data_IF_370959594715
#
_entry.id   IF_370959594715
#
_cell.length_a   1.000
_cell.length_b   1.000
_cell.length_c   1.000
_cell.angle_alpha   90.00
_cell.angle_beta   90.00
_cell.angle_gamma   90.00
#
_symmetry.space_group_name_H-M   'P 1'
#
loop_
_entity.id
_entity.type
_entity.pdbx_description
1 polymer ?
#
# COMPACT_ATOMS: atom_id res chain seq x y z
N UNK A 1 53.72 -47.48 -18.12
CA UNK A 1 52.31 -46.99 -18.96
C UNK A 1 51.45 -46.24 -17.79
N UNK A 2 51.54 -44.84 -18.54
CA UNK A 2 50.79 -43.69 -17.58
C UNK A 2 49.80 -43.47 -18.60
N UNK A 3 48.67 -43.34 -18.11
CA UNK A 3 47.34 -43.07 -19.15
C UNK A 3 47.34 -41.61 -17.60
N UNK A 4 47.27 -40.30 -17.78
CA UNK A 4 47.27 -39.19 -17.17
C UNK A 4 45.72 -38.67 -17.87
N UNK A 5 44.46 -39.05 -17.28
CA UNK A 5 43.33 -38.72 -17.38
C UNK A 5 43.19 -36.88 -16.53
N UNK A 6 42.94 -36.26 -16.99
CA UNK A 6 42.95 -34.71 -17.16
C UNK A 6 41.46 -34.49 -17.22
N UNK A 7 41.42 -33.59 -15.84
CA UNK A 7 39.69 -33.10 -15.55
C UNK A 7 38.97 -32.30 -16.61
N UNK A 8 38.40 -32.55 -17.64
CA UNK A 8 37.66 -31.54 -18.18
C UNK A 8 36.58 -30.11 -17.25
N UNK A 9 37.50 -29.22 -17.08
CA UNK A 9 36.53 -28.09 -16.13
C UNK A 9 35.63 -27.21 -17.19
N UNK A 10 34.01 -28.16 -17.21
CA UNK A 10 32.87 -27.25 -18.05
C UNK A 10 32.98 -26.17 -16.90
N UNK A 11 33.37 -24.89 -17.50
CA UNK A 11 32.81 -23.95 -17.01
C UNK A 11 31.89 -23.56 -17.55
N UNK A 12 30.98 -23.45 -16.73
CA UNK A 12 29.00 -23.05 -17.13
C UNK A 12 29.24 -21.33 -17.42
N UNK A 13 29.15 -21.29 -18.50
CA UNK A 13 29.05 -19.90 -19.42
C UNK A 13 27.72 -19.36 -18.60
N UNK A 14 27.35 -18.36 -17.56
CA UNK A 14 26.55 -17.86 -17.35
C UNK A 14 26.20 -16.82 -18.59
N UNK A 15 24.84 -16.95 -18.79
CA UNK A 15 24.31 -16.55 -19.97
C UNK A 15 23.82 -14.60 -19.81
N UNK A 16 24.43 -13.96 -19.51
CA UNK A 16 24.48 -12.54 -19.35
C UNK A 16 22.93 -11.98 -20.19
N UNK A 17 22.17 -11.89 -19.65
CA UNK A 17 21.05 -11.31 -20.63
C UNK A 17 21.53 -10.12 -21.31
N UNK A 18 21.13 -10.53 -22.45
CA UNK A 18 21.71 -9.44 -23.90
C UNK A 18 21.18 -8.13 -23.59
N UNK A 19 21.77 -6.89 -23.16
CA UNK A 19 21.53 -5.63 -23.20
C UNK A 19 19.66 -5.07 -24.09
N UNK A 20 19.90 -5.95 -25.02
CA UNK A 20 18.84 -5.71 -26.13
C UNK A 20 17.60 -5.89 -24.99
N UNK A 21 17.26 -6.87 -23.88
CA UNK A 21 16.26 -7.44 -23.19
C UNK A 21 16.04 -6.19 -21.82
N UNK A 22 17.03 -5.20 -21.77
CA UNK A 22 16.54 -3.70 -21.12
C UNK A 22 16.48 -2.63 -21.97
N UNK A 23 15.90 -2.83 -23.22
CA UNK A 23 15.37 -1.84 -24.22
C UNK A 23 14.00 -1.65 -24.35
N UNK A 24 14.00 -1.10 -22.87
CA UNK A 24 12.81 0.03 -22.84
C UNK A 24 12.42 1.18 -23.35
N UNK A 25 11.28 1.41 -24.70
CA UNK A 25 10.88 2.90 -25.33
C UNK A 25 11.66 4.29 -24.33
N UNK A 26 12.04 4.79 -25.28
CA UNK A 26 12.83 6.00 -24.05
C UNK A 26 11.88 6.79 -23.73
N UNK A 27 10.47 6.89 -24.18
CA UNK A 27 9.46 7.61 -23.47
C UNK A 27 8.53 6.68 -22.70
N UNK A 28 9.07 5.83 -22.16
CA UNK A 28 8.12 4.82 -21.25
C UNK A 28 7.68 5.31 -20.09
N UNK A 29 8.60 6.09 -19.25
CA UNK A 29 7.88 6.67 -17.96
C UNK A 29 7.39 7.81 -17.95
N UNK A 30 7.60 8.79 -19.17
CA UNK A 30 6.93 9.05 -19.42
C UNK A 30 5.32 9.07 -19.86
N UNK A 31 5.46 8.15 -20.36
CA UNK A 31 4.12 7.65 -20.64
C UNK A 31 3.11 7.23 -19.76
N UNK A 32 4.08 6.46 -18.13
CA UNK A 32 3.75 6.04 -17.37
C UNK A 32 2.88 6.55 -16.64
N UNK A 33 4.22 7.97 -16.55
CA UNK A 33 3.37 9.64 -15.77
C UNK A 33 2.36 9.97 -16.60
N UNK A 34 2.02 10.35 -17.45
CA UNK A 34 0.80 10.67 -18.23
C UNK A 34 -0.21 9.86 -18.23
N UNK A 35 0.10 8.42 -18.03
CA UNK A 35 -1.29 7.56 -17.84
C UNK A 35 -2.19 7.50 -16.35
N UNK A 36 -1.38 7.62 -15.39
CA UNK A 36 -1.62 7.99 -14.04
C UNK A 36 -2.36 9.15 -13.96
N UNK A 37 -1.58 10.30 -14.07
CA UNK A 37 -2.12 11.79 -14.07
C UNK A 37 -3.51 11.91 -14.81
N UNK A 38 -4.08 11.27 -15.75
CA UNK A 38 -5.07 11.61 -16.69
C UNK A 38 -6.02 10.35 -15.66
N UNK A 39 -5.71 9.27 -15.04
CA UNK A 39 -6.33 8.55 -14.40
C UNK A 39 -6.83 9.36 -13.22
N UNK A 40 -5.85 9.98 -12.68
CA UNK A 40 -6.41 10.55 -11.40
C UNK A 40 -7.48 11.68 -11.70
N UNK A 41 -7.19 12.36 -12.99
CA UNK A 41 -7.87 13.80 -13.10
C UNK A 41 -9.42 13.55 -13.84
N UNK A 42 -9.05 12.83 -14.39
CA UNK A 42 -10.22 12.20 -15.60
C UNK A 42 -10.25 13.10 -17.29
N UNK A 43 -9.49 14.27 -16.80
CA UNK A 43 -9.45 15.60 -17.76
C UNK A 43 -8.43 15.95 -18.48
N UNK A 44 -8.29 15.97 -19.47
CA UNK A 44 -7.13 16.09 -20.37
C UNK A 44 -6.42 17.51 -20.24
N UNK A 45 -7.13 18.33 -19.81
CA UNK A 45 -6.84 19.64 -19.63
C UNK A 45 -6.13 20.00 -18.52
N UNK A 46 -6.52 19.45 -17.31
CA UNK A 46 -5.90 19.51 -16.14
C UNK A 46 -4.56 18.47 -16.33
N UNK A 47 -4.56 16.97 -16.84
CA UNK A 47 -3.75 16.56 -16.82
C UNK A 47 -2.23 17.41 -17.73
N UNK A 48 -3.23 18.36 -18.82
CA UNK A 48 -1.56 19.32 -19.53
C UNK A 48 -1.30 20.20 -18.56
N UNK A 49 -2.04 20.66 -17.61
CA UNK A 49 -1.61 21.79 -16.58
C UNK A 49 -0.46 21.05 -15.58
N UNK A 50 -1.22 20.15 -15.19
CA UNK A 50 0.05 19.36 -14.17
C UNK A 50 1.03 18.91 -14.97
N UNK A 51 1.35 18.24 -15.99
CA UNK A 51 2.46 17.48 -16.36
C UNK A 51 3.38 18.73 -17.36
N UNK A 52 2.58 19.70 -17.10
CA UNK A 52 2.93 20.96 -18.67
C UNK A 52 3.73 20.56 -20.14
N UNK A 53 2.96 19.18 -20.28
CA UNK A 53 2.85 18.25 -21.68
C UNK A 53 1.85 18.99 -22.87
N UNK A 54 1.83 18.93 -24.58
CA UNK A 54 0.85 19.30 -24.83
C UNK A 54 -0.08 17.80 -24.89
N UNK A 55 -1.62 18.00 -25.06
CA UNK A 55 -2.89 17.17 -25.38
C UNK A 55 -2.25 16.21 -26.24
N UNK A 56 -1.44 16.70 -27.47
CA UNK A 56 -1.23 15.31 -28.28
C UNK A 56 -0.24 14.65 -27.99
N UNK A 57 1.09 15.21 -27.32
CA UNK A 57 1.61 14.73 -26.27
C UNK A 57 0.86 13.29 -25.20
N UNK A 58 -0.08 14.03 -24.24
CA UNK A 58 -0.27 12.88 -23.54
C UNK A 58 -1.16 11.63 -24.49
N UNK A 59 -1.94 12.34 -25.42
CA UNK A 59 -2.48 11.28 -26.05
C UNK A 59 -1.42 9.78 -26.96
N UNK A 60 -0.48 10.06 -27.22
CA UNK A 60 0.63 9.50 -27.96
C UNK A 60 1.51 9.33 -26.69
N UNK A 61 1.41 9.08 -25.62
CA UNK A 61 1.46 8.72 -24.42
C UNK A 61 0.68 6.97 -23.62
N UNK A 62 -0.19 7.68 -24.25
CA UNK A 62 -1.51 6.64 -23.69
C UNK A 62 -1.53 5.41 -25.02
N UNK A 63 -1.60 5.88 -26.06
CA UNK A 63 -1.51 5.07 -27.40
C UNK A 63 -0.50 4.47 -26.93
N UNK A 64 0.82 4.56 -26.41
CA UNK A 64 2.24 3.79 -26.32
C UNK A 64 2.29 2.67 -25.71
N UNK A 65 1.21 2.74 -24.77
CA UNK A 65 0.75 1.89 -23.77
C UNK A 65 -0.34 1.05 -23.81
N UNK A 66 -1.36 1.44 -24.64
CA UNK A 66 -2.26 0.89 -25.50
C UNK A 66 -1.58 -0.19 -25.91
N UNK A 67 -0.74 0.22 -27.19
CA UNK A 67 0.38 -0.23 -28.10
C UNK A 67 0.75 -1.65 -27.68
N UNK A 68 1.49 -1.05 -26.84
CA UNK A 68 2.44 -2.18 -25.65
C UNK A 68 1.54 -3.19 -25.21
N UNK A 69 0.60 -3.16 -24.37
CA UNK A 69 -0.38 -3.79 -23.88
C UNK A 69 -1.45 -4.67 -24.46
N UNK A 70 -1.51 -4.33 -25.57
CA UNK A 70 -2.72 -4.42 -26.73
C UNK A 70 -4.23 -4.59 -25.91
N UNK A 71 -4.36 -3.41 -25.24
CA UNK A 71 -5.54 -3.22 -24.29
C UNK A 71 -5.82 -1.63 -24.49
N UNK A 72 -7.41 -1.44 -24.14
CA UNK A 72 -7.86 0.09 -24.36
C UNK A 72 -7.59 0.81 -23.09
N UNK A 73 -7.11 1.53 -22.31
CA UNK A 73 -7.02 1.95 -21.39
C UNK A 73 -8.28 2.90 -20.97
N UNK A 74 -8.55 4.06 -21.71
CA UNK A 74 -9.72 4.51 -21.08
C UNK A 74 -10.85 4.70 -22.12
N UNK A 75 -11.98 4.80 -21.84
CA UNK A 75 -13.46 5.19 -22.82
C UNK A 75 -13.58 6.64 -22.55
N UNK A 76 -14.21 7.48 -23.42
CA UNK A 76 -14.59 9.00 -23.33
C UNK A 76 -15.67 8.64 -22.92
N UNK A 77 -16.46 9.07 -21.98
CA UNK A 77 -17.96 9.26 -21.41
C UNK A 77 -18.13 11.03 -21.45
N UNK A 78 -19.23 11.70 -21.92
CA UNK A 78 -19.34 13.18 -21.20
C UNK A 78 -18.50 13.80 -21.80
N UNK A 79 -17.01 13.68 -22.17
CA UNK A 79 -15.80 14.30 -22.44
C UNK A 79 -14.93 14.24 -21.35
N UNK A 80 -15.36 13.35 -20.72
CA UNK A 80 -13.99 12.92 -19.32
C UNK A 80 -13.84 11.38 -19.75
N UNK A 81 -12.28 11.35 -19.21
CA UNK A 81 -11.58 10.18 -19.68
C UNK A 81 -12.09 9.22 -18.26
N UNK A 82 -12.68 7.94 -18.61
CA UNK A 82 -12.71 6.50 -17.47
C UNK A 82 -11.88 6.24 -17.77
N UNK A 83 -11.17 4.98 -16.90
CA UNK A 83 -10.54 3.74 -16.77
C UNK A 83 -11.62 2.38 -17.63
N UNK A 84 -11.10 1.86 -18.93
CA UNK A 84 -11.23 0.60 -18.54
C UNK A 84 -11.06 -0.41 -17.49
N UNK A 85 -12.00 -1.36 -17.47
CA UNK A 85 -11.55 -2.59 -16.53
C UNK A 85 -9.64 -3.16 -16.55
N UNK A 86 -9.77 -3.08 -18.41
CA UNK A 86 -8.29 -3.25 -18.65
C UNK A 86 -7.50 -1.96 -17.65
N UNK A 87 -8.16 -0.66 -18.02
CA UNK A 87 -7.35 0.84 -17.54
C UNK A 87 -7.18 0.44 -15.79
N UNK A 88 -7.88 -0.17 -15.13
CA UNK A 88 -7.82 -0.31 -13.79
C UNK A 88 -6.62 -1.15 -13.61
N UNK A 89 -6.73 -2.26 -14.01
CA UNK A 89 -5.33 -3.08 -13.73
C UNK A 89 -4.08 -2.50 -13.91
N UNK A 90 -3.98 -2.30 -15.21
CA UNK A 90 -2.75 -1.48 -15.94
C UNK A 90 -2.58 0.17 -14.56
N UNK A 91 -3.24 0.69 -14.39
CA UNK A 91 -3.29 1.70 -13.70
C UNK A 91 -2.75 1.81 -12.21
N UNK A 92 -2.64 0.07 -11.56
CA UNK A 92 -2.03 0.06 -10.41
C UNK A 92 -0.69 -0.34 -10.67
N UNK A 93 -0.18 -1.50 -11.33
CA UNK A 93 0.83 -1.96 -11.86
C UNK A 93 1.76 -0.65 -12.43
N UNK A 94 1.21 0.22 -13.59
CA UNK A 94 1.93 1.66 -13.12
C UNK A 94 1.77 2.30 -12.43
N UNK A 95 1.61 2.30 -11.80
CA UNK A 95 1.65 3.44 -10.27
C UNK A 95 2.63 2.58 -9.71
N UNK A 96 3.11 1.47 -9.20
CA UNK A 96 3.84 0.66 -8.35
C UNK A 96 5.34 0.84 -8.65
N UNK A 97 5.34 0.84 -10.18
CA UNK A 97 6.30 1.12 -11.16
C UNK A 97 6.97 2.47 -11.03
N UNK A 98 5.90 3.31 -10.51
CA UNK A 98 6.73 4.91 -10.81
C UNK A 98 7.07 5.11 -9.14
N UNK A 99 5.93 4.65 -8.27
CA UNK A 99 6.49 4.82 -6.90
C UNK A 99 8.22 4.06 -6.21
N UNK A 100 8.28 2.70 -6.95
CA UNK A 100 9.34 2.40 -6.97
C UNK A 100 10.43 2.92 -7.39
N UNK A 101 10.34 3.60 -8.83
CA UNK A 101 11.28 4.39 -9.38
C UNK A 101 11.40 5.64 -8.63
N UNK A 102 10.11 6.09 -7.98
CA UNK A 102 11.00 7.27 -7.07
C UNK A 102 11.41 7.30 -5.88
N UNK A 103 11.14 6.18 -5.30
CA UNK A 103 11.53 5.74 -4.17
C UNK A 103 13.47 5.33 -4.40
N UNK A 104 13.38 4.91 -5.71
CA UNK A 104 14.75 4.38 -5.82
C UNK A 104 15.72 5.96 -6.18
N UNK A 105 15.12 6.77 -6.97
CA UNK A 105 15.48 8.31 -7.13
C UNK A 105 16.00 8.82 -5.93
N UNK A 106 14.82 8.88 -4.82
CA UNK A 106 15.69 9.34 -3.34
C UNK A 106 16.28 8.41 -2.79
N UNK A 107 17.28 7.61 -3.13
CA UNK A 107 18.46 6.43 -2.84
C UNK A 107 17.28 5.90 -1.05
N UNK A 108 16.04 5.37 -1.23
CA UNK A 108 15.49 4.68 -0.79
C UNK A 108 15.50 3.27 -0.68
N UNK A 109 15.19 2.77 -1.96
CA UNK A 109 15.33 1.96 -2.54
C UNK A 109 16.38 0.62 -1.97
N UNK A 110 17.59 1.61 -2.19
CA UNK A 110 19.20 0.92 -1.65
C UNK A 110 19.48 0.78 -0.39
N UNK A 111 18.55 1.10 0.44
CA UNK A 111 18.47 0.57 2.22
C UNK A 111 17.92 -0.71 2.50
N UNK A 112 17.15 -1.13 1.78
CA UNK A 112 16.40 -2.43 2.48
C UNK A 112 15.82 -2.80 1.28
N UNK A 113 16.17 -3.34 0.38
CA UNK A 113 15.35 -4.10 -0.55
C UNK A 113 14.18 -5.27 -0.47
N UNK A 114 14.43 -5.76 0.59
CA UNK A 114 13.19 -6.34 0.88
C UNK A 114 12.03 -5.73 2.05
N UNK A 115 12.38 -4.43 2.15
CA UNK A 115 11.44 -3.80 3.07
C UNK A 115 10.99 -2.50 2.08
N UNK A 116 9.27 -2.71 2.03
CA UNK A 116 8.52 -1.70 1.32
C UNK A 116 8.92 -0.18 2.28
N UNK A 117 8.66 0.86 1.39
CA UNK A 117 8.88 2.15 2.08
C UNK A 117 7.66 2.93 1.16
N UNK A 118 7.34 4.04 1.62
CA UNK A 118 5.92 4.73 1.03
C UNK A 118 6.12 6.24 1.75
N UNK A 119 6.45 7.23 0.53
CA UNK A 119 6.65 8.46 0.75
C UNK A 119 5.93 9.34 -0.09
N UNK A 120 4.42 9.33 0.37
CA UNK A 120 3.84 10.29 -0.22
C UNK A 120 3.36 11.79 -0.20
N UNK A 121 3.04 12.55 -0.57
CA UNK A 121 2.94 14.05 -0.26
C UNK A 121 1.62 14.57 -1.08
N UNK A 122 0.44 15.00 -0.29
CA UNK A 122 -0.43 15.45 -1.20
C UNK A 122 -0.53 17.17 -1.53
N UNK A 123 -1.97 17.39 -1.37
CA UNK A 123 -2.13 18.62 -1.30
C UNK A 123 -2.80 19.00 0.47
N UNK A 124 -2.00 20.53 0.42
CA UNK A 124 -2.52 20.89 1.43
C UNK A 124 -1.78 20.71 3.02
N UNK A 125 -0.52 20.08 2.64
CA UNK A 125 0.16 19.56 3.43
C UNK A 125 0.00 17.65 3.73
N UNK A 126 -0.90 17.35 3.03
CA UNK A 126 -1.16 15.86 3.69
C UNK A 126 -0.05 15.43 3.45
N UNK A 127 0.47 13.76 4.04
CA UNK A 127 1.26 13.23 4.19
C UNK A 127 0.78 11.58 4.28
N UNK A 128 1.84 10.84 3.73
CA UNK A 128 1.24 9.49 4.17
C UNK A 128 2.81 8.49 3.96
N UNK A 129 2.92 8.51 5.11
CA UNK A 129 4.69 8.03 5.56
C UNK A 129 4.33 6.57 5.77
N UNK A 130 5.12 5.76 5.26
CA UNK A 130 5.37 4.15 5.61
C UNK A 130 6.52 3.55 5.87
N UNK A 131 6.71 2.80 6.69
CA UNK A 131 7.94 1.90 6.40
C UNK A 131 7.56 0.68 6.87
N UNK A 132 7.94 -0.48 6.18
CA UNK A 132 7.95 -1.84 6.81
C UNK A 132 8.90 -2.50 7.46
N UNK A 133 8.59 -3.05 8.50
CA UNK A 133 9.79 -3.65 9.63
C UNK A 133 9.69 -5.36 9.76
N UNK A 134 10.82 -5.57 9.71
CA UNK A 134 10.34 -7.27 9.93
C UNK A 134 9.84 -7.30 11.55
N UNK A 135 8.69 -8.57 10.65
CA UNK A 135 8.13 -9.26 12.04
C UNK A 135 8.67 -9.65 13.78
N UNK A 136 9.90 -9.65 13.45
CA UNK A 136 10.96 -10.23 14.39
C UNK A 136 11.17 -8.76 15.38
N UNK A 137 11.00 -7.58 14.82
CA UNK A 137 11.03 -6.05 15.49
C UNK A 137 9.92 -5.70 16.47
N UNK A 138 8.41 -6.55 15.52
CA UNK A 138 7.72 -6.30 16.44
C UNK A 138 7.73 -7.36 17.88
N UNK A 139 8.06 -8.39 17.81
CA UNK A 139 8.17 -9.71 19.06
C UNK A 139 8.70 -9.29 19.49
N UNK A 140 10.40 -8.42 19.47
CA UNK A 140 11.31 -8.02 20.05
C UNK A 140 10.70 -6.37 21.05
N UNK A 141 10.24 -5.76 20.09
CA UNK A 141 10.17 -4.26 20.25
C UNK A 141 9.09 -3.41 20.47
N UNK A 142 8.15 -4.41 19.70
CA UNK A 142 6.86 -3.59 19.26
C UNK A 142 5.79 -3.57 20.08
N UNK A 143 4.62 -2.86 20.53
CA UNK A 143 3.65 -3.11 21.32
C UNK A 143 2.86 -4.25 21.74
N UNK A 144 2.60 -4.49 23.03
CA UNK A 144 2.33 -5.65 23.21
C UNK A 144 0.97 -6.00 22.83
N UNK A 145 0.23 -4.99 22.94
CA UNK A 145 -1.20 -5.30 21.75
C UNK A 145 -0.85 -6.19 20.94
N UNK A 146 0.00 -5.41 19.50
CA UNK A 146 -0.12 -6.10 17.83
C UNK A 146 0.88 -7.03 18.16
N UNK A 147 1.44 -7.72 19.68
CA UNK A 147 2.14 -9.16 19.88
C UNK A 147 1.19 -9.95 20.38
N UNK A 148 -0.19 -9.76 21.04
CA UNK A 148 -1.40 -10.36 21.75
C UNK A 148 -1.84 -10.79 20.26
N UNK A 149 -2.50 -9.83 19.54
CA UNK A 149 -2.75 -10.14 17.90
C UNK A 149 -2.74 -10.99 16.93
N UNK A 150 -0.80 -10.71 16.94
CA UNK A 150 0.15 -11.46 16.17
C UNK A 150 -0.22 -13.07 16.53
N UNK A 151 0.00 -13.16 18.36
CA UNK A 151 -0.21 -14.50 18.63
C UNK A 151 -1.36 -15.44 18.46
N UNK A 152 -2.45 -14.39 18.56
CA UNK A 152 -3.88 -14.94 18.56
C UNK A 152 -4.13 -15.32 16.84
N UNK A 153 -3.51 -14.20 16.30
CA UNK A 153 -3.71 -14.88 14.64
C UNK A 153 -2.94 -15.80 14.42
N UNK A 154 -1.80 -16.27 15.08
CA UNK A 154 -0.81 -17.50 14.71
C UNK A 154 -1.65 -19.28 15.37
N UNK A 155 -2.21 -18.61 16.44
CA UNK A 155 -2.93 -19.39 17.40
C UNK A 155 -4.05 -19.90 16.92
N UNK A 156 -4.50 -19.26 15.64
CA UNK A 156 -6.03 -19.44 14.87
C UNK A 156 -5.67 -20.16 14.24
N UNK A 157 -4.73 -20.24 13.66
CA UNK A 157 -4.38 -20.71 11.62
C UNK A 157 -4.75 -19.49 10.86
N UNK A 158 -5.16 -18.52 11.04
CA UNK A 158 -5.82 -17.01 10.33
C UNK A 158 -7.40 -17.48 10.92
N UNK A 159 -7.97 -18.24 11.29
CA UNK A 159 -9.36 -18.18 11.23
C UNK A 159 -10.27 -16.91 12.30
N UNK A 160 -10.70 -16.09 11.65
CA UNK A 160 -11.38 -14.93 12.11
C UNK A 160 -12.21 -14.99 13.26
N UNK A 161 -13.28 -16.68 13.03
CA UNK A 161 -14.20 -17.00 14.50
C UNK A 161 -13.55 -18.03 15.34
N UNK A 162 -12.17 -18.55 15.29
CA UNK A 162 -11.47 -19.29 16.12
C UNK A 162 -11.51 -18.83 17.32
N UNK A 163 -11.83 -19.67 18.92
CA UNK A 163 -11.71 -19.03 19.53
C UNK A 163 -10.55 -18.29 20.16
N UNK A 164 -9.36 -18.07 19.42
CA UNK A 164 -7.73 -17.66 20.16
C UNK A 164 -8.26 -16.48 19.40
N UNK A 165 -8.67 -16.05 18.27
CA UNK A 165 -8.73 -14.77 17.41
C UNK A 165 -9.65 -13.92 17.77
N UNK A 166 -11.28 -14.68 18.15
CA UNK A 166 -12.50 -14.01 19.04
C UNK A 166 -12.26 -13.07 20.35
N UNK A 167 -10.76 -13.27 20.84
CA UNK A 167 -10.65 -12.29 21.85
C UNK A 167 -9.72 -11.19 21.84
N UNK A 168 -9.39 -11.18 20.33
CA UNK A 168 -8.84 -10.30 20.29
C UNK A 168 -9.32 -9.02 18.83
N UNK A 169 -10.81 -9.51 18.31
CA UNK A 169 -11.21 -9.68 17.13
C UNK A 169 -11.97 -8.03 17.85
N UNK A 170 -12.35 -7.88 18.92
CA UNK A 170 -12.41 -5.83 19.72
C UNK A 170 -11.60 -5.10 19.53
N UNK A 171 -9.80 -5.09 19.11
CA UNK A 171 -8.85 -4.40 18.45
C UNK A 171 -9.19 -4.25 16.92
N UNK A 172 -9.46 -5.30 16.01
CA UNK A 172 -8.90 -5.01 15.21
C UNK A 172 -10.36 -4.63 13.59
N UNK A 173 -9.94 -3.83 12.75
CA UNK A 173 -10.90 -4.23 11.66
C UNK A 173 -11.11 -5.53 10.68
N UNK A 174 -11.79 -5.88 10.11
CA UNK A 174 -11.80 -7.20 9.39
C UNK A 174 -12.62 -6.73 8.00
N UNK A 175 -11.82 -6.90 6.85
CA UNK A 175 -11.81 -7.03 5.40
C UNK A 175 -12.08 -7.90 4.94
N UNK A 176 -13.20 -7.96 3.58
CA UNK A 176 -13.41 -8.82 2.71
C UNK A 176 -12.94 -8.50 1.49
N UNK A 177 -12.06 -9.19 0.72
CA UNK A 177 -12.11 -8.29 -1.10
C UNK A 177 -13.15 -8.38 -1.68
N UNK A 178 -13.69 -7.29 -2.53
CA UNK A 178 -14.52 -7.60 -3.23
C UNK A 178 -14.48 -6.25 -4.35
N UNK A 179 -14.55 -6.96 -5.62
CA UNK A 179 -14.28 -6.24 -6.76
C UNK A 179 -13.12 -5.23 -6.73
N UNK A 180 -11.62 -6.11 -6.19
CA UNK A 180 -10.90 -5.37 -6.48
C UNK A 180 -10.30 -4.02 -5.24
N UNK A 181 -11.20 -4.57 -4.87
CA UNK A 181 -11.59 -3.17 -2.80
C UNK A 181 -11.65 -3.63 -2.03
N UNK A 182 -11.41 -3.42 -0.87
CA UNK A 182 -12.14 -3.96 0.51
C UNK A 182 -13.33 -3.38 1.37
N UNK A 183 -13.93 -4.20 1.48
CA UNK A 183 -15.38 -4.00 2.15
C UNK A 183 -15.26 -4.13 3.37
N UNK A 184 -15.38 -3.57 4.11
CA UNK A 184 -15.10 -3.11 5.67
C UNK A 184 -16.83 -4.09 6.85
N UNK A 185 -16.00 -5.21 6.74
CA UNK A 185 -17.08 -6.33 7.54
C UNK A 185 -17.30 -6.17 9.00
N UNK A 186 -15.75 -5.90 9.93
CA UNK A 186 -16.63 -5.62 10.92
C UNK A 186 -14.58 -4.34 11.63
N UNK A 187 -15.85 -3.55 12.33
CA UNK A 187 -14.77 -2.59 13.35
C UNK A 187 -14.80 -3.35 14.47
N UNK A 188 -13.43 -3.23 15.11
CA UNK A 188 -13.62 -3.34 16.83
C UNK A 188 -13.95 -2.16 17.49
N UNK A 189 -14.80 -2.28 18.71
CA UNK A 189 -15.51 -1.03 19.56
C UNK A 189 -13.67 -0.67 20.11
N UNK A 190 -13.06 -0.95 20.23
CA UNK A 190 -11.52 -0.62 20.85
C UNK A 190 -10.47 -0.72 19.81
N UNK A 191 -10.89 -0.53 18.71
CA UNK A 191 -9.80 -0.24 17.51
C UNK A 191 -9.58 0.69 17.42
N UNK A 192 -7.93 1.27 16.96
CA UNK A 192 -7.50 2.48 17.11
C UNK A 192 -8.54 3.40 16.09
N UNK A 193 -8.55 3.15 15.15
CA UNK A 193 -9.98 3.71 14.59
C UNK A 193 -11.13 4.14 14.90
N UNK A 194 -11.95 2.98 15.52
CA UNK A 194 -12.89 3.37 16.41
C UNK A 194 -12.94 4.39 17.39
N UNK A 195 -12.22 3.86 18.36
CA UNK A 195 -11.42 5.25 19.08
C UNK A 195 -10.98 6.84 18.88
N UNK A 196 -10.46 6.51 18.04
CA UNK A 196 -10.65 8.17 17.43
C UNK A 196 -11.59 8.83 16.56
N UNK A 197 -11.89 8.11 15.75
CA UNK A 197 -13.02 8.41 14.89
C UNK A 197 -14.42 8.32 15.63
N UNK A 198 -14.66 7.95 16.48
CA UNK A 198 -15.61 7.50 16.97
C UNK A 198 -16.81 6.80 16.68
N UNK A 199 -18.02 6.42 17.52
CA UNK A 199 -18.83 5.23 17.55
C UNK A 199 -19.84 5.46 16.31
N UNK A 200 -20.17 6.68 15.60
CA UNK A 200 -20.96 7.25 14.67
C UNK A 200 -19.72 6.63 13.37
N UNK A 201 -18.75 7.09 12.97
CA UNK A 201 -17.78 6.53 11.97
C UNK A 201 -17.75 4.81 11.70
N UNK A 202 -17.47 4.48 13.32
CA UNK A 202 -17.29 3.11 13.39
C UNK A 202 -18.87 2.49 12.48
N UNK A 203 -19.89 2.61 13.20
CA UNK A 203 -21.06 1.95 12.17
C UNK A 203 -21.30 2.18 10.67
N UNK A 204 -20.64 3.40 10.34
CA UNK A 204 -21.28 3.91 8.82
C UNK A 204 -20.00 3.17 8.23
N UNK A 205 -18.87 2.62 8.70
CA UNK A 205 -18.33 1.79 8.00
C UNK A 205 -18.49 0.62 7.19
N UNK A 206 -18.74 -0.16 8.29
CA UNK A 206 -19.46 -1.33 8.06
C UNK A 206 -20.26 -1.36 6.91
N UNK A 207 -19.75 -2.33 5.78
CA UNK A 207 -20.63 -2.69 4.84
C UNK A 207 -20.05 -1.54 3.56
N UNK A 208 -19.34 -0.49 3.78
CA UNK A 208 -18.81 0.51 2.60
C UNK A 208 -17.56 -0.25 2.40
N UNK A 209 -17.18 0.02 1.15
CA UNK A 209 -15.75 0.11 0.29
C UNK A 209 -14.82 0.65 1.24
N UNK A 210 -13.56 0.83 0.77
CA UNK A 210 -12.51 1.38 1.38
C UNK A 210 -11.80 2.65 1.06
N UNK A 211 -12.33 2.59 -0.21
CA UNK A 211 -12.27 4.38 -1.12
C UNK A 211 -13.51 4.76 -1.29
N UNK A 212 -15.04 4.79 -0.10
CA UNK A 212 -15.88 5.48 -0.20
C UNK A 212 -16.31 4.90 1.41
N UNK A 213 -15.06 5.31 2.52
CA UNK A 213 -14.63 5.86 3.82
C UNK A 213 -15.27 7.52 3.65
N UNK A 214 -15.97 7.54 4.55
CA UNK A 214 -15.93 9.32 4.42
C UNK A 214 -14.68 9.94 5.06
N UNK A 215 -14.03 8.99 5.76
CA UNK A 215 -12.65 9.73 5.89
C UNK A 215 -11.18 9.54 5.21
N UNK A 216 -12.21 8.58 3.60
CA UNK A 216 -11.17 8.12 2.44
C UNK A 216 -9.74 9.55 2.15
N UNK A 217 -9.04 9.06 2.23
CA UNK A 217 -7.63 9.93 1.61
C UNK A 217 -7.06 9.57 0.75
N UNK A 218 -6.20 10.21 -0.29
CA UNK A 218 -5.63 10.57 -1.37
C UNK A 218 -4.56 8.95 -1.04
N UNK A 219 -4.04 9.14 0.15
CA UNK A 219 -3.17 7.54 0.62
C UNK A 219 -4.05 6.62 1.10
N UNK A 220 -5.44 6.10 0.65
CA UNK A 220 -5.94 5.48 1.03
C UNK A 220 -5.57 4.23 -0.59
N UNK A 221 -5.00 4.40 -1.35
CA UNK A 221 -4.37 3.45 -2.78
C UNK A 221 -3.14 3.17 -2.28
N UNK A 222 -2.28 3.64 -1.39
CA UNK A 222 -1.21 2.84 -0.90
C UNK A 222 -1.55 1.41 0.52
N UNK A 223 -2.51 2.43 1.16
CA UNK A 223 -2.82 1.57 2.04
C UNK A 223 -3.59 0.26 1.19
N UNK A 224 -4.12 0.64 0.37
CA UNK A 224 -5.07 -0.95 -0.48
C UNK A 224 -3.71 -1.49 -1.15
N UNK A 225 -2.43 -0.85 -1.70
CA UNK A 225 -1.55 -1.60 -1.76
C UNK A 225 -0.68 -2.53 -1.21
N UNK A 226 -0.75 -2.21 0.20
CA UNK A 226 0.01 -3.45 1.61
C UNK A 226 -1.12 -4.02 1.28
N UNK A 227 -2.22 -4.05 1.37
CA UNK A 227 -3.43 -4.94 2.03
C UNK A 227 -3.59 -6.32 1.17
N UNK A 228 -3.06 -5.56 -0.69
CA UNK A 228 -3.15 -6.66 -1.70
C UNK A 228 -1.94 -7.51 -1.45
N UNK A 229 -0.44 -7.11 -1.29
CA UNK A 229 0.58 -7.71 -1.01
C UNK A 229 0.67 -8.58 0.03
N UNK A 230 -0.10 -8.16 1.32
CA UNK A 230 -0.36 -8.95 2.56
C UNK A 230 -1.23 -10.60 1.86
N UNK A 231 -2.36 -10.48 1.20
CA UNK A 231 -3.46 -11.26 0.57
C UNK A 231 -2.88 -12.05 -0.48
N UNK A 232 -1.77 -11.29 -0.97
CA UNK A 232 -1.19 -12.21 -2.86
C UNK A 232 0.14 -12.96 -2.14
N UNK A 233 0.76 -12.38 -1.04
CA UNK A 233 1.99 -13.46 -0.31
C UNK A 233 1.85 -14.35 0.52
N UNK A 234 0.56 -14.25 1.34
CA UNK A 234 -0.21 -14.72 2.39
C UNK A 234 0.89 -14.81 3.75
N UNK A 235 1.85 -13.51 3.48
CA UNK A 235 2.69 -13.20 4.64
C UNK A 235 2.06 -11.87 5.83
N UNK A 236 2.24 -12.11 7.15
CA UNK A 236 2.07 -11.05 7.70
C UNK A 236 2.86 -9.77 7.23
N UNK A 237 2.12 -8.30 7.55
CA UNK A 237 2.93 -7.17 7.45
C UNK A 237 2.88 -6.64 8.56
N UNK A 238 4.01 -5.91 9.09
CA UNK A 238 4.32 -4.96 10.00
C UNK A 238 4.97 -3.38 9.67
N UNK A 239 4.21 -2.26 9.76
CA UNK A 239 4.98 -0.92 9.45
C UNK A 239 4.62 -0.05 10.31
N UNK A 240 5.77 0.86 10.49
CA UNK A 240 5.32 2.24 10.90
C UNK A 240 4.87 3.38 10.35
N UNK A 241 4.14 4.11 10.38
CA UNK A 241 3.27 5.00 10.07
C UNK A 241 3.69 6.45 10.31
N UNK A 242 3.45 7.40 9.53
CA UNK A 242 2.92 8.89 10.23
C UNK A 242 2.38 9.44 8.69
N UNK A 243 1.23 10.15 9.30
CA UNK A 243 0.16 10.36 8.45
C UNK A 243 -0.54 11.71 8.73
N UNK A 244 -0.55 12.52 7.59
CA UNK A 244 -1.50 14.00 8.28
C UNK A 244 -2.42 14.06 7.24
N UNK A 245 -3.57 14.22 7.96
CA UNK A 245 -4.89 13.93 7.46
C UNK A 245 -6.22 14.74 7.83
N UNK A 246 -7.33 14.91 6.62
CA UNK A 246 -8.12 15.93 7.69
C UNK A 246 -9.68 15.09 8.42
N UNK A 247 -9.48 15.55 8.99
CA UNK A 247 -10.97 15.04 9.87
C UNK A 247 -11.97 15.09 9.48
N UNK A 248 -12.39 14.62 8.47
CA UNK A 248 -14.08 15.15 7.92
C UNK A 248 -13.57 16.13 6.69
N UNK A 249 -14.73 16.10 5.94
CA UNK A 249 -14.71 17.10 4.75
C UNK A 249 -14.17 18.71 5.01
N UNK A 250 -14.15 18.90 6.21
CA UNK A 250 -13.57 19.99 6.27
C UNK A 250 -13.18 20.63 7.71
N UNK A 251 -12.34 19.39 8.23
CA UNK A 251 -11.88 19.17 9.66
C UNK A 251 -10.53 19.81 9.41
N UNK A 252 -9.78 20.21 10.35
CA UNK A 252 -8.45 20.62 10.36
C UNK A 252 -7.52 18.82 10.05
N UNK A 253 -6.22 19.54 9.39
CA UNK A 253 -5.24 18.55 9.37
C UNK A 253 -4.48 17.95 10.49
N UNK A 254 -4.75 16.90 11.32
CA UNK A 254 -4.31 15.76 12.13
C UNK A 254 -3.15 15.29 11.62
N UNK A 255 -2.25 15.14 12.87
CA UNK A 255 -1.13 13.87 12.38
C UNK A 255 -1.41 12.88 13.00
N UNK A 256 -1.14 12.05 12.70
CA UNK A 256 -1.38 10.42 13.37
C UNK A 256 -0.07 9.72 13.17
N UNK A 257 0.34 9.49 13.91
CA UNK A 257 1.49 8.36 13.89
C UNK A 257 0.98 6.87 14.66
N UNK A 258 1.66 5.49 13.86
CA UNK A 258 1.28 4.11 14.25
C UNK A 258 1.96 3.01 13.75
N UNK A 259 1.57 2.64 14.69
CA UNK A 259 2.19 0.94 14.61
C UNK A 259 1.06 0.11 13.74
N UNK A 260 1.36 -0.28 12.26
CA UNK A 260 0.15 -1.40 11.71
C UNK A 260 0.12 -2.59 11.66
N UNK A 261 -0.01 -3.90 11.96
CA UNK A 261 -0.33 -4.87 11.56
C UNK A 261 -1.33 -5.38 10.62
N UNK A 262 -0.85 -5.78 9.48
CA UNK A 262 -1.77 -6.84 8.61
C UNK A 262 -1.69 -8.54 8.84
N UNK A 263 -2.76 -9.08 8.47
CA UNK A 263 -2.82 -10.32 8.91
C UNK A 263 -3.80 -10.80 8.01
N UNK A 264 -2.79 -11.88 6.99
CA UNK A 264 -3.88 -12.80 6.04
C UNK A 264 -4.91 -13.70 6.82
N UNK A 265 -5.87 -13.87 6.68
CA UNK A 265 -7.06 -14.23 7.88
C UNK A 265 -8.18 -15.20 6.66
N UNK A 266 -8.83 -15.91 7.42
CA UNK A 266 -10.13 -16.74 6.62
C UNK A 266 -11.42 -16.41 7.30
N UNK A 267 -12.48 -16.05 6.24
CA UNK A 267 -13.86 -16.63 7.08
C UNK A 267 -14.21 -18.16 7.08
N UNK A 268 -15.10 -18.26 8.11
CA UNK A 268 -16.03 -19.51 8.11
C UNK A 268 -16.15 -20.48 6.66
N UNK A 269 -16.54 -20.02 5.33
CA UNK A 269 -16.45 -19.81 4.26
C UNK A 269 -15.32 -20.32 3.78
N UNK A 270 -14.15 -20.13 4.28
CA UNK A 270 -12.97 -20.05 3.58
C UNK A 270 -12.61 -18.93 2.75
N UNK A 271 -13.20 -17.91 2.22
CA UNK A 271 -12.85 -16.84 1.95
C UNK A 271 -11.93 -16.21 2.61
N UNK A 272 -11.52 -15.59 1.51
CA UNK A 272 -10.37 -14.55 2.13
C UNK A 272 -10.59 -13.26 3.02
N UNK A 273 -9.94 -12.94 3.93
CA UNK A 273 -10.16 -12.08 5.07
C UNK A 273 -8.91 -11.18 5.22
N UNK A 274 -8.86 -10.14 5.65
CA UNK A 274 -7.68 -9.02 6.22
C UNK A 274 -8.01 -8.13 7.26
N UNK A 275 -7.07 -8.65 8.31
CA UNK A 275 -7.36 -8.05 10.00
C UNK A 275 -6.08 -6.71 9.61
N UNK A 276 -6.78 -6.00 10.42
CA UNK A 276 -5.89 -4.78 10.40
C UNK A 276 -6.24 -4.47 12.05
N UNK A 277 -4.69 -4.37 12.65
CA UNK A 277 -4.63 -3.98 13.51
C UNK A 277 -3.52 -3.04 14.21
N UNK A 278 -4.30 -1.34 14.38
CA UNK A 278 -3.41 -0.18 14.35
C UNK A 278 -2.85 0.04 16.11
N UNK A 279 -1.78 0.37 16.35
CA UNK A 279 -1.93 0.89 17.68
C UNK A 279 -1.13 2.46 17.59
N UNK A 280 -1.58 3.60 17.85
CA UNK A 280 -1.16 4.66 17.72
C UNK A 280 -0.43 5.02 19.15
N UNK A 281 0.85 5.88 18.22
CA UNK A 281 2.11 6.20 18.90
C UNK A 281 2.92 7.03 18.55
N UNK A 282 3.94 7.68 19.34
CA UNK A 282 4.76 8.36 18.12
C UNK A 282 6.45 7.72 18.51
N UNK A 283 6.23 6.55 19.27
CA UNK A 283 7.18 5.96 19.23
C UNK A 283 7.74 5.46 17.61
N UNK A 284 7.45 6.06 16.58
CA UNK A 284 7.79 5.17 15.37
C UNK A 284 9.22 5.29 14.79
N UNK A 285 9.58 4.29 13.94
CA UNK A 285 11.01 4.31 13.04
C UNK A 285 10.76 4.40 11.78
N UNK A 286 11.11 5.32 11.15
CA UNK A 286 11.03 5.57 9.93
C UNK A 286 12.40 6.00 9.10
N UNK A 287 13.79 5.57 9.91
CA UNK A 287 14.90 6.16 9.44
C UNK A 287 15.03 5.94 7.90
N UNK A 288 14.78 4.40 7.50
CA UNK A 288 15.28 4.20 6.08
C UNK A 288 13.99 5.26 5.16
N UNK A 289 13.35 5.72 5.07
CA UNK A 289 12.72 6.67 4.11
C UNK A 289 13.86 8.14 4.14
N UNK A 290 14.52 8.25 5.32
CA UNK A 290 15.13 9.25 5.32
C UNK A 290 14.32 10.94 5.49
N UNK A 291 13.11 10.97 6.13
CA UNK A 291 12.82 12.04 6.44
C UNK A 291 13.05 12.48 7.73
N UNK A 292 13.75 13.88 7.84
CA UNK A 292 14.52 14.01 8.90
C UNK A 292 13.09 14.45 9.85
N UNK A 293 12.49 15.20 9.64
CA UNK A 293 11.17 15.10 10.68
C UNK A 293 9.54 15.15 10.20
N UNK A 294 9.10 14.22 10.59
CA UNK A 294 7.05 14.00 10.72
C UNK A 294 6.47 14.74 12.20
N UNK A 295 5.60 15.07 11.84
CA UNK A 295 4.84 16.04 12.92
C UNK A 295 4.26 14.91 13.99
N UNK A 296 5.00 15.29 15.39
CA UNK A 296 4.47 14.49 16.06
C UNK A 296 2.75 14.49 16.53
N UNK A 297 2.01 13.29 16.63
CA UNK A 297 0.48 13.49 16.94
C UNK A 297 0.85 13.95 18.23
N UNK A 298 -0.20 14.43 18.65
CA UNK A 298 -0.37 14.93 20.40
C UNK A 298 -1.04 13.99 21.16
N UNK A 299 -0.20 13.82 22.22
CA UNK A 299 0.05 12.70 23.52
C UNK A 299 -1.50 11.69 23.86
N UNK A 300 -2.92 13.18 23.85
CA UNK A 300 -3.89 12.45 24.10
C UNK A 300 -4.22 11.76 22.98
N UNK A 301 -3.73 11.61 22.23
CA UNK A 301 -3.96 10.64 21.00
C UNK A 301 -3.24 9.56 21.25
N UNK A 302 -1.98 8.74 21.69
CA UNK A 302 -1.10 7.89 21.61
C UNK A 302 -2.24 6.72 22.73
N UNK A 303 -2.15 5.58 22.62
CA UNK A 303 -2.55 4.82 23.23
C UNK A 303 -1.62 3.92 24.43
N UNK A 304 -2.16 3.79 25.71
CA UNK A 304 -1.41 2.97 26.02
C UNK A 304 -1.15 1.59 26.48
N UNK A 305 -0.16 1.07 26.09
CA UNK A 305 0.32 -0.11 25.52
C UNK A 305 0.35 -1.13 27.50
N UNK A 306 -1.23 -1.89 27.62
CA UNK A 306 -1.83 -2.83 28.36
C UNK A 306 -1.05 -3.61 28.62
N UNK A 307 0.15 -3.60 29.86
CA UNK A 307 0.47 -4.89 30.16
C UNK A 307 0.24 -6.18 30.31
#
# INVERSE_FOLDING_TARGET
MDHLIKPESTMACRHKPGLEALALPSATLDAMKSFVVLADTQNLSEAVRILGLTRQTIRRHINLIEDIRGVVLFTLEAGSYRLTEAGYAEFRAIRDIINQASSWMDGLAAKSPELQLCNHQGPNGAYFLSQQHKITDLLSKGPNLLKRVYKAWADSAGEIEAPAFFRVKRYVLIYREQFDNWLCVHVGEQSALANWLGPVWAKSVIGSLLDHDPVANPSDEYVMQAYREVMDSGNCRYDHAAVRLSRGPQGEMEAVNYHRLLLPCRFPDGAPALAVCTFRTNNIDLGLLGVAEFERMPDSFSMEDAS
#
